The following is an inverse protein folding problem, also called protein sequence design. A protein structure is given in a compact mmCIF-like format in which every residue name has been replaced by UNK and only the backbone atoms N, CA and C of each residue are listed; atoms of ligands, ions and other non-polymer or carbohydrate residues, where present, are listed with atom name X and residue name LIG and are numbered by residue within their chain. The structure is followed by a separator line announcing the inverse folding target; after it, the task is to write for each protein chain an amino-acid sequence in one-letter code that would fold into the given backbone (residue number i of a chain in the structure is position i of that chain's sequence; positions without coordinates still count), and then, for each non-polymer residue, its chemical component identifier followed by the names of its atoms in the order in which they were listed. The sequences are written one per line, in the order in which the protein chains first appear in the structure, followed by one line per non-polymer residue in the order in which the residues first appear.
data_IF_561861207587
#
_entry.id   IF_561861207587
#
_cell.length_a   1.000
_cell.length_b   1.000
_cell.length_c   1.000
_cell.angle_alpha   90.00
_cell.angle_beta   90.00
_cell.angle_gamma   90.00
#
_symmetry.space_group_name_H-M   'P 1'
#
loop_
_entity.id
_entity.type
_entity.pdbx_description
1 polymer ?
#
# COMPACT_ATOMS: atom_id res chain seq x y z
N UNK A 1 -3.08 -20.66 -1.98
CA UNK A 1 -3.47 -19.25 -1.77
C UNK A 1 -3.92 -18.81 -3.30
N UNK A 2 -4.90 -18.28 -3.39
CA UNK A 2 -5.67 -17.58 -4.84
C UNK A 2 -4.87 -16.32 -5.25
N UNK A 3 -4.86 -16.13 -6.42
CA UNK A 3 -4.07 -15.02 -6.82
C UNK A 3 -4.66 -14.01 -7.69
N UNK A 4 -4.65 -12.84 -7.56
CA UNK A 4 -5.90 -12.12 -8.40
C UNK A 4 -4.65 -11.18 -9.24
N UNK A 5 -4.08 -11.15 -10.69
CA UNK A 5 -3.69 -10.58 -11.39
C UNK A 5 -4.76 -9.29 -12.17
N UNK A 6 -4.92 -7.69 -12.39
CA UNK A 6 -5.21 -7.15 -13.01
C UNK A 6 -4.37 -6.16 -14.09
N UNK A 7 -5.04 -5.06 -14.29
CA UNK A 7 -4.44 -4.14 -15.03
C UNK A 7 -4.43 -2.41 -14.54
N UNK A 8 -3.71 -2.04 -14.13
CA UNK A 8 -3.72 -0.78 -13.19
C UNK A 8 -4.07 0.55 -14.75
N UNK A 9 -4.82 1.38 -14.12
CA UNK A 9 -5.04 2.44 -15.12
C UNK A 9 -4.05 2.75 -16.23
N UNK A 10 -2.51 2.88 -15.70
CA UNK A 10 -1.88 3.09 -16.53
C UNK A 10 -1.65 1.91 -17.47
N UNK A 11 -1.72 1.11 -17.55
CA UNK A 11 -1.98 -0.12 -17.99
C UNK A 11 -0.81 -1.12 -17.65
N UNK A 12 0.03 -1.16 -16.39
CA UNK A 12 0.38 -1.95 -15.76
C UNK A 12 0.06 -3.41 -15.15
N UNK A 13 0.68 -4.64 -14.94
CA UNK A 13 0.05 -5.33 -14.35
C UNK A 13 0.09 -5.69 -12.55
N UNK A 14 -0.88 -5.31 -12.24
CA UNK A 14 -1.30 -5.65 -10.69
C UNK A 14 -1.32 -7.32 -10.22
N UNK A 15 -0.45 -7.68 -9.45
CA UNK A 15 -0.90 -9.05 -8.88
C UNK A 15 -1.17 -8.97 -7.31
N UNK A 16 -2.04 -9.68 -6.45
CA UNK A 16 -2.13 -9.70 -5.21
C UNK A 16 -3.05 -11.05 -4.67
N UNK A 17 -2.63 -11.33 -3.48
CA UNK A 17 -3.26 -12.32 -2.50
C UNK A 17 -4.78 -11.83 -2.78
N UNK A 18 -5.51 -12.87 -2.70
CA UNK A 18 -6.83 -12.93 -2.57
C UNK A 18 -7.09 -13.86 -0.92
N UNK A 19 -6.68 -12.67 0.02
CA UNK A 19 -6.72 -12.51 1.35
C UNK A 19 -6.23 -11.08 1.98
N UNK A 20 -7.88 -10.69 2.63
CA UNK A 20 -8.02 -9.48 3.32
C UNK A 20 -6.71 -9.20 4.37
N UNK A 21 -5.87 -8.48 4.31
CA UNK A 21 -4.66 -8.16 5.43
C UNK A 21 -5.13 -7.21 6.43
N UNK A 22 -5.90 -6.16 6.19
CA UNK A 22 -6.26 -5.16 7.51
C UNK A 22 -7.95 -4.75 6.48
N UNK A 23 -8.96 -4.47 7.45
CA UNK A 23 -9.76 -3.86 6.83
C UNK A 23 -9.47 -2.23 7.89
N UNK A 24 -9.33 -1.24 6.71
CA UNK A 24 -9.39 0.20 6.85
C UNK A 24 -10.90 0.13 6.87
N UNK A 25 -11.62 1.59 8.03
CA UNK A 25 -13.03 1.93 8.01
C UNK A 25 -13.48 1.72 6.58
N UNK A 26 -13.04 2.05 5.64
CA UNK A 26 -13.26 2.22 4.05
C UNK A 26 -12.88 1.30 3.20
N UNK A 27 -11.84 0.53 3.41
CA UNK A 27 -11.35 -0.17 2.26
C UNK A 27 -10.80 -1.30 2.93
N UNK A 28 -10.77 -2.71 2.15
CA UNK A 28 -10.13 -4.01 2.19
C UNK A 28 -8.66 -3.98 1.57
N UNK A 29 -7.79 -4.24 2.19
CA UNK A 29 -6.20 -4.38 1.67
C UNK A 29 -5.90 -5.43 1.71
N UNK A 30 -5.03 -5.62 0.54
CA UNK A 30 -4.52 -6.95 0.04
C UNK A 30 -2.89 -6.87 0.18
N UNK A 31 -1.96 -7.84 0.53
CA UNK A 31 -1.19 -7.62 -0.14
C UNK A 31 -0.43 -8.20 -1.47
N UNK A 32 0.55 -7.70 -2.19
CA UNK A 32 1.38 -8.43 -3.33
C UNK A 32 1.94 -9.65 -2.27
N UNK A 33 1.94 -10.73 -3.54
CA UNK A 33 2.42 -12.26 -3.19
C UNK A 33 4.13 -12.03 -2.35
N UNK A 34 4.95 -10.63 -2.76
CA UNK A 34 6.30 -10.31 -2.64
C UNK A 34 6.53 -9.86 -1.23
N UNK A 35 4.99 -9.21 -1.15
CA UNK A 35 4.62 -8.25 0.32
C UNK A 35 5.44 -6.62 -0.06
N UNK A 36 5.81 -6.71 -1.30
CA UNK A 36 6.67 -4.89 -1.46
C UNK A 36 5.41 -3.87 -1.91
N UNK A 37 4.45 -4.33 -1.88
CA UNK A 37 3.04 -3.38 -1.80
C UNK A 37 1.95 -3.63 -1.45
N UNK A 38 0.93 -2.92 -1.15
CA UNK A 38 -0.72 -3.32 -0.79
C UNK A 38 -1.50 -2.78 -1.91
N UNK A 39 -2.70 -3.58 -1.97
CA UNK A 39 -3.80 -3.06 -3.34
C UNK A 39 -4.83 -2.62 -2.52
N UNK A 40 -5.11 -1.58 -1.89
CA UNK A 40 -6.60 -1.03 -0.88
C UNK A 40 -7.98 -0.92 -2.22
N UNK A 41 -8.53 -1.75 -2.01
CA UNK A 41 -10.16 -1.68 -2.60
C UNK A 41 -10.86 -0.71 -1.68
N UNK A 42 -11.60 0.51 -2.56
CA UNK A 42 -12.82 0.78 -1.54
C UNK A 42 -14.19 0.15 -1.72
N UNK A 43 -14.71 -0.27 -0.59
CA UNK A 43 -15.99 -0.98 0.02
C UNK A 43 -17.54 -0.18 -0.75
N UNK A 44 -17.23 1.05 -0.58
CA UNK A 44 -18.64 1.74 -1.39
C UNK A 44 -17.99 1.88 -2.98
N UNK A 45 -19.16 2.26 -3.79
CA UNK A 45 -18.81 2.84 -5.39
C UNK A 45 -18.52 4.06 -5.14
N UNK A 46 -17.29 4.49 -5.93
CA UNK A 46 -16.93 5.76 -5.92
C UNK A 46 -17.49 6.79 -6.99
N UNK A 47 -18.05 8.00 -6.73
CA UNK A 47 -18.17 8.56 -8.51
C UNK A 47 -17.03 9.23 -9.05
N UNK A 48 -17.04 9.85 -9.82
CA UNK A 48 -16.70 10.85 -11.00
C UNK A 48 -15.27 11.20 -10.44
N UNK A 49 -15.75 12.49 -9.41
CA UNK A 49 -14.73 13.35 -8.71
C UNK A 49 -13.92 12.71 -7.95
N UNK A 50 -14.09 11.39 -7.59
CA UNK A 50 -13.28 10.36 -6.39
C UNK A 50 -12.35 9.72 -7.42
N UNK A 51 -12.68 9.11 -8.38
CA UNK A 51 -11.99 8.59 -9.13
C UNK A 51 -11.14 9.92 -9.95
N UNK A 52 -10.92 11.31 -10.07
CA UNK A 52 -9.85 12.15 -10.82
C UNK A 52 -9.64 12.64 -9.80
N UNK A 53 -9.95 12.86 -8.65
CA UNK A 53 -9.03 13.18 -7.66
C UNK A 53 -8.27 11.68 -7.41
N UNK A 54 -7.91 10.66 -7.24
CA UNK A 54 -7.27 9.84 -7.00
C UNK A 54 -6.52 9.49 -8.19
N UNK A 55 -6.39 9.98 -9.40
CA UNK A 55 -6.02 10.10 -10.57
C UNK A 55 -4.71 10.95 -10.50
N UNK A 56 -5.23 12.43 -10.02
CA UNK A 56 -4.34 13.33 -9.63
C UNK A 56 -3.73 13.44 -8.33
N UNK A 57 -4.02 12.08 -7.65
CA UNK A 57 -3.20 11.88 -6.71
C UNK A 57 -1.97 11.29 -6.91
N UNK A 58 -2.39 9.98 -7.70
CA UNK A 58 -1.14 8.86 -8.33
C UNK A 58 -0.17 9.96 -9.16
N UNK A 59 -0.64 10.63 -10.14
CA UNK A 59 -0.23 10.98 -11.43
C UNK A 59 0.51 12.84 -10.73
N UNK A 60 -0.18 14.18 -11.09
CA UNK A 60 0.01 15.06 -11.07
C UNK A 60 1.14 15.18 -9.55
N UNK A 61 0.43 15.23 -8.13
CA UNK A 61 0.82 15.25 -7.08
C UNK A 61 1.79 14.38 -6.56
N UNK A 62 2.30 13.41 -6.94
CA UNK A 62 3.03 12.45 -6.68
C UNK A 62 4.68 13.36 -7.92
N UNK A 63 3.80 13.37 -8.89
CA UNK A 63 5.03 13.84 -9.94
C UNK A 63 5.73 14.98 -9.52
N UNK A 64 4.86 16.14 -9.00
CA UNK A 64 5.26 17.36 -8.19
C UNK A 64 6.25 17.07 -6.68
N UNK A 65 5.98 16.52 -6.29
CA UNK A 65 6.90 15.61 -4.73
C UNK A 65 7.97 15.30 -5.58
N UNK A 66 7.98 13.69 -6.39
CA UNK A 66 8.73 13.28 -6.47
C UNK A 66 10.14 13.48 -8.06
N UNK A 67 9.49 14.46 -8.85
CA UNK A 67 10.06 14.46 -10.30
C UNK A 67 10.40 15.52 -9.44
N UNK A 68 10.89 16.70 -8.67
CA UNK A 68 11.98 17.84 -8.10
C UNK A 68 13.06 17.46 -7.76
N UNK A 69 13.85 18.09 -7.64
CA UNK A 69 15.53 17.80 -7.00
C UNK A 69 15.06 17.80 -5.46
N UNK A 70 16.06 16.38 -5.06
CA UNK A 70 14.97 16.31 -3.95
C UNK A 70 13.83 15.06 -3.56
N UNK A 71 13.31 15.08 -5.06
CA UNK A 71 12.10 14.15 -4.25
C UNK A 71 12.27 12.68 -4.08
N UNK A 72 13.35 12.05 -4.45
CA UNK A 72 13.96 10.98 -4.34
C UNK A 72 13.86 10.38 -2.87
N UNK A 73 14.82 11.24 -2.14
CA UNK A 73 14.92 10.88 -0.50
C UNK A 73 13.32 10.82 0.38
N UNK A 74 12.52 11.89 -0.49
CA UNK A 74 11.13 11.09 0.05
C UNK A 74 9.94 10.11 -0.20
N UNK A 75 11.40 9.16 -1.29
CA UNK A 75 10.68 7.92 -1.85
C UNK A 75 10.82 7.02 -0.27
N UNK A 76 11.89 6.99 0.47
CA UNK A 76 11.89 5.92 1.41
C UNK A 76 11.51 6.19 2.44
N UNK A 77 10.87 7.45 2.84
CA UNK A 77 10.18 7.96 3.79
C UNK A 77 8.37 7.97 3.74
N UNK A 78 7.61 8.43 2.69
CA UNK A 78 6.43 8.35 2.25
C UNK A 78 6.01 6.64 1.43
N UNK A 79 5.02 6.20 2.07
CA UNK A 79 4.07 5.65 1.34
C UNK A 79 3.64 5.96 0.19
N UNK A 80 3.46 6.94 -0.85
CA UNK A 80 2.64 7.39 -1.51
C UNK A 80 1.93 6.06 -2.40
N UNK A 81 0.60 6.92 -2.67
CA UNK A 81 0.03 5.89 -3.50
C UNK A 81 0.47 5.81 -5.07
N UNK A 82 0.77 4.61 -6.09
CA UNK A 82 1.50 4.78 -6.97
C UNK A 82 0.82 4.68 -8.26
N UNK A 83 -0.59 3.94 -8.31
CA UNK A 83 -1.77 3.37 -9.25
C UNK A 83 -2.93 3.77 -8.77
N UNK A 84 -3.55 3.43 -9.37
CA UNK A 84 -5.48 3.09 -9.62
C UNK A 84 -5.52 1.92 -10.64
N UNK A 85 -6.65 1.26 -9.68
CA UNK A 85 -7.03 0.04 -10.25
C UNK A 85 -8.45 -0.14 -10.03
N UNK A 86 -9.07 -1.42 -10.67
CA UNK A 86 -10.20 -1.60 -10.91
C UNK A 86 -10.51 -3.20 -10.24
N UNK A 87 -11.44 -3.48 -9.41
CA UNK A 87 -11.54 -5.29 -9.36
C UNK A 87 -12.79 -5.09 -8.64
N UNK A 88 -14.03 -6.32 -9.56
CA UNK A 88 -15.11 -6.19 -9.32
C UNK A 88 -15.86 -5.04 -8.64
N UNK A 89 -16.08 -4.26 -9.50
CA UNK A 89 -16.52 -2.84 -9.73
C UNK A 89 -16.24 -2.08 -8.68
N UNK A 90 -15.03 -2.16 -8.03
CA UNK A 90 -14.40 -1.51 -6.29
C UNK A 90 -13.37 -0.66 -7.33
N UNK A 91 -13.49 0.47 -7.17
CA UNK A 91 -11.89 1.67 -7.31
C UNK A 91 -10.74 1.00 -6.37
N UNK A 92 -9.66 1.50 -6.54
CA UNK A 92 -8.79 0.70 -5.68
C UNK A 92 -7.58 1.45 -6.15
N UNK A 93 -6.86 1.70 -5.17
CA UNK A 93 -5.17 1.83 -5.39
C UNK A 93 -4.01 1.32 -5.01
N UNK A 94 -2.82 0.81 -5.46
CA UNK A 94 -1.77 0.10 -5.22
C UNK A 94 -0.68 1.44 -4.10
N UNK A 95 -0.39 1.02 -3.09
CA UNK A 95 0.63 1.76 -2.48
C UNK A 95 1.91 0.84 -1.88
N UNK A 96 3.21 1.17 -1.74
CA UNK A 96 4.23 0.56 -1.15
C UNK A 96 3.79 0.43 0.03
N UNK A 97 4.55 -0.88 0.89
CA UNK A 97 4.24 -0.87 2.47
C UNK A 97 5.84 -0.59 2.71
N UNK A 98 5.77 0.06 3.84
CA UNK A 98 6.75 0.61 4.75
C UNK A 98 8.02 -0.13 4.49
N UNK A 99 9.47 0.73 4.11
CA UNK A 99 10.31 0.06 4.36
C UNK A 99 10.73 -0.97 5.40
N UNK A 100 11.83 -2.09 5.33
CA UNK A 100 12.13 -3.21 6.29
C UNK A 100 12.34 -2.52 7.22
N UNK A 101 13.15 -1.41 7.45
CA UNK A 101 13.62 -0.49 8.67
C UNK A 101 12.51 -0.17 9.37
N UNK A 102 11.40 -0.25 9.56
CA UNK A 102 9.88 -0.10 9.98
C UNK A 102 9.82 -0.87 10.84
N UNK A 103 10.13 -2.98 10.09
CA UNK A 103 9.66 -3.90 11.10
C UNK A 103 11.07 -4.15 11.92
N UNK A 104 10.61 -5.05 13.29
CA UNK A 104 11.80 -5.29 13.99
C UNK A 104 12.04 -6.76 13.04
N UNK A 105 13.77 -6.67 12.89
CA UNK A 105 14.12 -7.29 12.47
C UNK A 105 14.36 -8.26 13.89
N UNK A 106 14.67 -8.25 14.71
CA UNK A 106 14.87 -9.14 16.29
C UNK A 106 13.65 -9.21 16.63
N UNK A 107 13.56 -10.10 17.63
CA UNK A 107 12.37 -10.55 18.55
C UNK A 107 13.07 -9.69 19.89
N UNK A 108 11.82 -9.72 21.04
CA UNK A 108 12.54 -9.25 22.27
C UNK A 108 13.53 -10.51 23.06
N UNK A 109 13.69 -9.78 24.09
CA UNK A 109 14.28 -10.56 25.64
C UNK A 109 13.54 -12.16 25.45
N UNK A 110 14.36 -13.16 26.12
CA UNK A 110 14.21 -14.38 26.20
C UNK A 110 13.30 -14.98 25.34
N UNK A 111 13.65 -15.22 24.37
CA UNK A 111 13.40 -15.71 22.75
C UNK A 111 11.64 -15.51 22.30
N UNK A 112 11.93 -13.80 21.86
CA UNK A 112 10.55 -13.06 21.54
C UNK A 112 9.65 -13.22 22.20
N UNK A 113 9.48 -13.15 23.88
CA UNK A 113 8.49 -13.19 24.68
C UNK A 113 7.17 -12.15 24.29
N UNK A 114 7.57 -10.70 23.38
CA UNK A 114 6.56 -10.11 23.40
C UNK A 114 5.91 -10.60 21.84
N UNK A 115 6.69 -11.56 21.02
CA UNK A 115 5.98 -11.73 19.44
C UNK A 115 6.15 -10.77 18.64
N UNK A 116 7.74 -9.65 18.14
CA UNK A 116 7.47 -8.71 17.67
C UNK A 116 8.61 -8.63 16.84
N UNK A 117 9.06 -10.21 16.54
CA UNK A 117 9.62 -10.14 15.55
C UNK A 117 8.79 -10.07 14.48
N UNK A 118 9.46 -9.07 13.33
CA UNK A 118 8.87 -8.93 12.19
C UNK A 118 7.07 -7.53 12.16
N UNK A 119 7.20 -7.53 13.58
CA UNK A 119 6.06 -6.64 13.52
C UNK A 119 6.79 -5.12 13.07
N UNK A 120 5.58 -4.51 13.01
CA UNK A 120 5.64 -3.15 12.69
C UNK A 120 5.99 -2.08 13.69
N UNK A 121 6.83 -1.09 13.82
CA UNK A 121 7.09 -0.50 15.08
C UNK A 121 6.47 -0.21 15.25
N UNK A 122 6.06 0.16 16.38
CA UNK A 122 4.52 1.04 17.43
C UNK A 122 4.97 1.47 17.65
N UNK A 123 4.40 2.93 17.95
CA UNK A 123 5.07 4.20 19.32
C UNK A 123 4.82 3.95 20.44
N UNK A 124 4.46 2.27 21.15
CA UNK A 124 4.12 1.79 22.43
C UNK A 124 5.30 1.60 22.83
N UNK A 125 6.49 1.20 22.01
CA UNK A 125 7.45 -0.44 22.21
C UNK A 125 8.68 0.34 22.70
N UNK A 126 9.19 1.56 22.74
CA UNK A 126 9.89 2.70 23.06
C UNK A 126 9.74 3.02 24.71
#
# INVERSE_FOLDING_TARGET
MSRIRLTAKDGSSVEFEDKIIGAGGMKDVYFAPDKSFVVGFFRAKQGAEARDRLENIVGKYRQSIFGQAGGEYWKDLYCWPEKVVEWDGKLGIVVPTYARHFFFEHGSVNGDSLSIKGKEKEGKWF
#
